data_IF_088163678600
#
_entry.id   IF_088163678600
#
_cell.length_a   1.000
_cell.length_b   1.000
_cell.length_c   1.000
_cell.angle_alpha   90.00
_cell.angle_beta   90.00
_cell.angle_gamma   90.00
#
_symmetry.space_group_name_H-M   'P 1'
#
loop_
_entity.id
_entity.type
_entity.pdbx_description
1 polymer ?
#
# COMPACT_ATOMS: atom_id res chain seq x y z
N UNK A 1 -1.72 10.01 -1.89
CA UNK A 1 -0.43 9.16 -1.88
C UNK A 1 -0.11 10.04 -3.07
N UNK A 2 1.55 9.77 -2.68
CA UNK A 2 3.08 10.23 -4.19
C UNK A 2 3.07 8.64 -4.03
N UNK A 3 4.16 8.80 -5.51
CA UNK A 3 4.65 7.64 -5.88
C UNK A 3 6.03 7.72 -5.10
N UNK A 4 6.20 6.24 -4.75
CA UNK A 4 7.18 6.23 -3.87
C UNK A 4 7.87 4.55 -3.93
N UNK A 5 8.68 4.43 -2.86
CA UNK A 5 9.48 2.82 -2.95
C UNK A 5 9.66 2.36 -2.16
N UNK A 6 10.07 1.20 -1.36
CA UNK A 6 10.41 0.14 -0.12
C UNK A 6 11.85 0.00 -0.68
N UNK A 7 12.79 -0.16 -0.78
CA UNK A 7 14.40 -0.32 -0.91
C UNK A 7 14.50 -1.78 -0.42
N UNK A 8 13.84 -1.81 0.59
CA UNK A 8 14.45 -3.27 1.44
C UNK A 8 13.35 -4.10 1.63
N UNK A 9 12.18 -4.00 1.45
CA UNK A 9 10.98 -4.66 2.23
C UNK A 9 9.83 -4.67 1.11
N UNK A 10 8.65 -6.12 1.20
CA UNK A 10 7.77 -5.57 0.15
C UNK A 10 6.71 -5.15 0.79
N UNK A 11 5.50 -4.30 0.39
CA UNK A 11 4.77 -4.19 0.50
C UNK A 11 3.48 -4.59 0.68
N UNK A 12 2.51 -4.73 1.66
CA UNK A 12 1.14 -4.96 1.48
C UNK A 12 0.05 -4.82 1.27
N UNK A 13 -1.20 -4.51 0.41
CA UNK A 13 -2.18 -3.77 0.52
C UNK A 13 -3.56 -4.59 0.61
N UNK A 14 -4.25 -4.53 1.37
CA UNK A 14 -5.32 -5.35 1.78
C UNK A 14 -6.56 -4.67 1.79
N UNK A 15 -7.35 -4.50 0.59
CA UNK A 15 -8.67 -3.64 0.59
C UNK A 15 -10.01 -4.02 1.75
N UNK A 16 -9.87 -3.38 2.79
CA UNK A 16 -10.66 -4.04 3.59
C UNK A 16 -12.53 -3.44 3.05
N UNK A 17 -12.73 -1.91 2.31
CA UNK A 17 -13.73 -1.14 1.90
C UNK A 17 -13.57 -0.14 1.18
N UNK A 18 -14.00 -0.76 0.31
CA UNK A 18 -14.23 0.12 -1.49
C UNK A 18 -13.52 -0.72 -2.34
N UNK A 19 -12.63 -0.16 -3.34
CA UNK A 19 -11.87 -0.40 -4.36
C UNK A 19 -10.50 0.64 -4.66
N UNK A 20 -9.21 0.04 -5.02
CA UNK A 20 -8.33 1.06 -5.00
C UNK A 20 -7.51 0.50 -6.48
N UNK A 21 -6.66 1.52 -6.75
CA UNK A 21 -5.89 1.06 -7.55
C UNK A 21 -4.39 1.45 -7.26
N UNK A 22 -3.39 0.24 -7.65
CA UNK A 22 -2.08 0.57 -7.08
C UNK A 22 -1.49 0.89 -8.66
N UNK A 23 -0.51 2.14 -9.08
CA UNK A 23 -0.21 2.32 -10.25
C UNK A 23 1.48 2.17 -10.32
N UNK A 24 2.00 1.62 -11.75
CA UNK A 24 3.30 1.47 -11.75
C UNK A 24 3.03 2.12 -12.90
N UNK A 25 5.08 2.68 -13.11
CA UNK A 25 5.29 2.38 -13.98
C UNK A 25 4.35 2.60 -15.71
N UNK A 26 4.51 1.38 -15.25
CA UNK A 26 4.29 0.53 -16.65
C UNK A 26 2.72 -0.12 -16.40
N UNK A 27 2.08 -0.01 -15.77
CA UNK A 27 0.66 -0.47 -15.63
C UNK A 27 0.12 -0.22 -14.16
N UNK A 28 -0.70 -1.03 -13.96
CA UNK A 28 -1.98 -0.76 -12.61
C UNK A 28 -2.46 -2.11 -12.61
N UNK A 29 -2.60 -1.92 -10.70
CA UNK A 29 -3.54 -3.34 -10.55
C UNK A 29 -4.84 -2.94 -9.87
N UNK A 30 -5.93 -3.04 -10.42
CA UNK A 30 -7.07 -2.55 -9.32
C UNK A 30 -7.59 -3.65 -8.49
N UNK A 31 -7.71 -3.33 -7.18
CA UNK A 31 -8.45 -4.24 -6.25
C UNK A 31 -9.69 -3.82 -5.69
N UNK A 32 -10.70 -4.85 -5.06
CA UNK A 32 -11.69 -4.76 -4.89
C UNK A 32 -11.83 -5.17 -3.28
N UNK A 33 -12.69 -5.06 -2.22
CA UNK A 33 -13.18 -5.87 -1.37
C UNK A 33 -12.30 -6.97 -1.21
N UNK A 34 -11.88 -7.11 -0.09
CA UNK A 34 -11.58 -8.36 0.57
C UNK A 34 -9.70 -8.83 -0.65
N UNK A 35 -9.55 -8.14 -1.63
CA UNK A 35 -8.31 -8.07 -2.17
C UNK A 35 -7.24 -7.93 -1.77
N UNK A 36 -5.82 -8.23 -2.02
CA UNK A 36 -4.43 -7.78 -1.44
C UNK A 36 -3.39 -8.10 -2.96
N UNK A 37 -2.67 -7.27 -3.00
CA UNK A 37 -1.47 -7.32 -3.53
C UNK A 37 -0.10 -7.18 -3.21
N UNK A 38 0.81 -7.57 -2.97
CA UNK A 38 2.36 -7.59 -2.42
C UNK A 38 2.94 -6.68 -3.78
N UNK A 39 3.59 -5.44 -3.21
CA UNK A 39 4.17 -4.59 -4.17
C UNK A 39 5.66 -5.14 -3.35
N UNK A 40 6.58 -6.09 -4.65
CA UNK A 40 7.61 -6.06 -3.92
C UNK A 40 9.11 -5.12 -4.06
N UNK A 41 9.85 -4.82 -2.78
CA UNK A 41 10.71 -4.41 -3.38
C UNK A 41 11.14 -3.38 -3.85
N UNK A 42 11.43 -2.14 -4.10
CA UNK A 42 12.17 -1.19 -4.86
C UNK A 42 11.37 -0.95 -6.13
N UNK A 43 9.64 -1.55 -6.04
CA UNK A 43 9.18 -1.23 -7.35
C UNK A 43 8.38 -0.24 -6.86
N UNK A 44 8.71 1.02 -7.41
CA UNK A 44 7.64 2.69 -7.66
C UNK A 44 6.67 2.80 -8.37
N UNK A 45 5.76 2.77 -6.76
CA UNK A 45 4.50 2.78 -7.34
C UNK A 45 3.34 3.83 -6.29
N UNK A 46 2.30 3.84 -7.17
CA UNK A 46 1.31 5.18 -6.43
C UNK A 46 0.43 4.35 -6.13
N UNK A 47 -0.54 4.60 -4.65
CA UNK A 47 -1.81 3.79 -4.48
C UNK A 47 -2.63 4.96 -4.63
N UNK A 48 -3.87 4.72 -4.99
CA UNK A 48 -4.92 5.61 -5.91
C UNK A 48 -6.28 5.02 -5.49
N UNK A 49 -7.30 6.15 -5.26
CA UNK A 49 -8.79 5.51 -4.99
C UNK A 49 -9.43 6.55 -5.41
N UNK A 50 -10.78 6.81 -6.03
CA UNK A 50 -11.49 7.29 -6.64
C UNK A 50 -12.32 8.23 -5.41
N UNK A 51 -12.72 7.20 -4.43
CA UNK A 51 -13.57 7.92 -3.44
C UNK A 51 -12.85 6.90 -2.27
N UNK A 52 -13.60 7.12 -0.84
CA UNK A 52 -13.02 6.68 0.10
C UNK A 52 -12.76 5.15 0.04
N UNK A 53 -11.91 4.66 0.83
CA UNK A 53 -11.03 3.37 0.63
C UNK A 53 -10.64 2.87 1.66
N UNK A 54 -10.63 1.77 2.55
CA UNK A 54 -10.37 1.75 3.65
C UNK A 54 -9.55 0.32 3.53
N UNK A 55 -8.47 0.67 3.76
CA UNK A 55 -7.15 -0.72 3.34
C UNK A 55 -6.02 -1.04 4.72
N UNK A 56 -5.28 -1.76 4.67
CA UNK A 56 -4.63 -1.96 5.77
C UNK A 56 -3.12 -2.13 4.64
N UNK A 57 -2.12 -1.45 5.39
CA UNK A 57 -1.32 -1.63 4.91
C UNK A 57 -0.14 -2.70 5.43
N UNK A 58 0.37 -3.67 5.04
CA UNK A 58 0.99 -4.37 6.44
C UNK A 58 2.97 -4.52 5.52
N UNK A 59 3.73 -3.80 6.60
CA UNK A 59 4.98 -3.92 6.20
C UNK A 59 5.86 -4.20 7.57
N UNK A 60 6.92 -4.77 7.14
CA UNK A 60 7.76 -5.05 8.57
C UNK A 60 8.29 -3.85 9.52
N UNK A 61 8.14 -4.34 10.33
CA UNK A 61 8.25 -3.33 11.17
C UNK A 61 9.40 -2.68 11.66
N UNK A 62 9.50 -1.11 11.30
CA UNK A 62 10.66 -0.22 11.73
C UNK A 62 10.71 0.09 9.95
N UNK A 63 9.92 -0.26 9.35
CA UNK A 63 10.12 0.40 8.11
C UNK A 63 9.13 1.86 8.02
N UNK A 64 9.54 2.82 7.42
CA UNK A 64 9.08 4.02 7.45
C UNK A 64 8.62 4.01 5.68
N UNK A 65 7.51 4.93 6.19
CA UNK A 65 6.60 5.07 4.77
C UNK A 65 7.34 6.78 4.47
N UNK A 66 8.02 6.70 3.43
CA UNK A 66 8.62 7.65 3.10
C UNK A 66 8.31 8.90 2.19
N UNK A 67 7.25 8.23 1.85
CA UNK A 67 5.96 8.66 1.20
C UNK A 67 5.18 9.78 1.53
N UNK A 68 5.21 9.68 2.85
CA UNK A 68 4.90 9.54 3.29
C UNK A 68 4.95 10.50 4.16
N UNK A 69 4.59 11.23 4.13
CA UNK A 69 3.82 11.88 4.98
C UNK A 69 2.59 11.37 4.99
N UNK A 70 2.20 10.22 4.74
CA UNK A 70 0.77 9.79 5.02
C UNK A 70 1.48 8.46 6.16
N UNK A 71 1.93 8.57 6.83
CA UNK A 71 2.24 7.36 8.23
C UNK A 71 1.43 7.13 8.59
N UNK A 72 0.00 7.73 8.80
CA UNK A 72 -1.04 7.64 9.88
C UNK A 72 -1.99 6.53 8.81
N UNK A 73 -1.87 6.37 7.82
CA UNK A 73 -2.46 5.27 6.92
C UNK A 73 -1.78 4.00 6.87
N UNK A 74 -0.74 3.72 7.25
CA UNK A 74 0.33 2.34 7.07
C UNK A 74 0.02 1.40 9.06
N UNK A 75 0.06 0.62 8.63
CA UNK A 75 -0.73 -0.40 9.78
C UNK A 75 0.66 -1.29 10.14
N UNK A 76 1.22 -1.32 11.48
CA UNK A 76 2.56 -1.94 11.24
C UNK A 76 1.87 -3.60 11.68
N UNK A 77 2.76 -4.52 11.52
CA UNK A 77 2.96 -5.74 11.55
C UNK A 77 2.03 -6.21 12.89
N UNK A 78 1.85 -5.73 14.10
CA UNK A 78 1.91 -6.06 15.96
C UNK A 78 0.32 -5.64 15.57
N UNK A 79 -0.33 -4.90 14.78
CA UNK A 79 -1.60 -4.43 15.52
C UNK A 79 -3.04 -5.28 15.21
N UNK A 80 -2.75 -6.29 14.02
CA UNK A 80 -3.86 -6.96 13.94
C UNK A 80 -3.08 -8.91 13.75
N UNK A 81 -2.68 -9.17 14.29
CA UNK A 81 -2.11 -10.37 14.35
C UNK A 81 -3.46 -11.03 15.49
#
# INVERSE_FOLDING_TARGET
FVWHDHKHTDETFIVIQGKMTIKFRDGEVKLSEGEMFVVPKGIEHKPCADSECKILVVEPRGVVNTGDTGGELTITEDIWI
#
